data_IF_435613451494
#
_entry.id   IF_435613451494
#
_cell.length_a   1.000
_cell.length_b   1.000
_cell.length_c   1.000
_cell.angle_alpha   90.00
_cell.angle_beta   90.00
_cell.angle_gamma   90.00
#
_symmetry.space_group_name_H-M   'P 1'
#
loop_
_entity.id
_entity.type
_entity.pdbx_description
1 polymer ?
#
# COMPACT_ATOMS: atom_id res chain seq x y z
N UNK A 1 12.34 -7.28 22.73
CA UNK A 1 12.28 -7.60 20.99
C UNK A 1 11.71 -6.17 20.44
N UNK A 2 13.08 -5.47 20.13
CA UNK A 2 12.95 -4.14 19.71
C UNK A 2 13.38 -4.53 17.93
N UNK A 3 12.79 -4.15 16.62
CA UNK A 3 13.27 -4.03 15.21
C UNK A 3 13.31 -4.80 14.47
N UNK A 4 12.72 -6.32 14.75
CA UNK A 4 13.37 -6.85 13.30
C UNK A 4 12.25 -6.93 12.48
N UNK A 5 12.24 -5.71 11.39
CA UNK A 5 11.55 -5.81 9.76
C UNK A 5 10.75 -5.99 9.67
N UNK A 6 9.54 -5.74 10.00
CA UNK A 6 7.86 -5.41 9.30
C UNK A 6 7.79 -4.47 8.26
N UNK A 7 9.08 -4.33 7.19
CA UNK A 7 8.88 -3.60 5.62
C UNK A 7 7.04 -3.84 5.62
N UNK A 8 6.65 -4.05 6.28
CA UNK A 8 4.29 -3.81 5.64
C UNK A 8 4.28 -2.55 4.75
N UNK A 9 4.79 -2.93 3.64
CA UNK A 9 4.56 -1.80 2.81
C UNK A 9 3.00 -1.50 2.79
N UNK A 10 1.98 -1.19 3.84
CA UNK A 10 1.21 -0.93 4.00
C UNK A 10 0.98 0.24 2.91
N UNK A 11 -0.31 0.41 2.04
CA UNK A 11 -0.58 1.78 1.50
C UNK A 11 -0.39 3.05 2.33
N UNK A 12 0.89 3.65 1.63
CA UNK A 12 1.54 4.48 2.13
C UNK A 12 0.20 5.55 3.20
N UNK A 13 0.09 5.96 4.19
CA UNK A 13 -1.22 6.62 4.59
C UNK A 13 -0.75 8.04 4.24
N UNK A 14 0.99 8.80 3.86
CA UNK A 14 0.94 9.68 2.83
C UNK A 14 0.36 10.15 1.26
N UNK A 15 0.26 8.95 0.77
CA UNK A 15 -0.56 9.58 -0.25
C UNK A 15 -2.43 9.58 -0.53
N UNK A 16 -2.71 9.14 0.75
CA UNK A 16 -4.05 9.18 1.16
C UNK A 16 -4.23 10.21 1.95
N UNK A 17 -3.64 10.69 2.50
CA UNK A 17 -3.27 11.70 3.55
C UNK A 17 -2.90 13.57 2.85
N UNK A 18 -1.86 12.70 1.56
CA UNK A 18 -1.81 14.42 0.69
C UNK A 18 -2.84 14.23 -0.04
N UNK A 19 -4.14 13.26 -0.83
CA UNK A 19 -5.26 13.14 -1.76
C UNK A 19 -6.11 14.34 -0.71
N UNK A 20 -6.40 13.63 0.16
CA UNK A 20 -7.37 14.51 1.63
C UNK A 20 -7.00 15.84 1.42
N UNK A 21 -5.86 16.03 1.66
CA UNK A 21 -5.33 17.38 2.06
C UNK A 21 -5.25 18.59 0.45
N UNK A 22 -5.10 17.98 0.04
CA UNK A 22 -5.28 18.35 -1.65
C UNK A 22 -6.74 18.66 -1.82
N UNK A 23 -7.57 17.79 -1.71
CA UNK A 23 -9.22 17.61 -1.83
C UNK A 23 -9.78 18.96 -1.38
N UNK A 24 -9.62 18.94 -0.22
CA UNK A 24 -10.32 20.10 1.29
C UNK A 24 -9.37 20.96 0.71
N UNK A 25 -8.10 21.59 0.69
CA UNK A 25 -7.36 22.47 0.21
C UNK A 25 -7.65 22.94 -1.00
N UNK A 26 -7.96 22.66 -1.81
CA UNK A 26 -7.67 23.16 -3.23
C UNK A 26 -6.27 23.16 -3.65
N UNK A 27 -5.42 22.49 -3.22
CA UNK A 27 -3.98 22.40 -3.60
C UNK A 27 -3.76 21.42 -4.46
N UNK A 28 -2.79 21.15 -5.48
CA UNK A 28 -2.19 20.19 -5.93
C UNK A 28 -1.64 19.16 -5.46
N UNK A 29 -2.05 17.88 -5.67
CA UNK A 29 -1.78 16.29 -5.15
C UNK A 29 -0.61 16.67 -5.98
N UNK A 30 0.33 16.35 -4.88
CA UNK A 30 2.52 15.82 -5.27
C UNK A 30 2.50 15.18 -4.93
N UNK A 31 3.68 14.20 -6.29
CA UNK A 31 3.78 13.15 -6.10
C UNK A 31 5.29 13.27 -6.21
N UNK A 32 6.12 12.52 -5.26
CA UNK A 32 7.26 12.58 -5.41
C UNK A 32 8.21 11.58 -6.05
N UNK A 33 8.90 12.47 -6.57
CA UNK A 33 9.63 11.90 -8.02
C UNK A 33 9.14 11.34 -9.43
N UNK A 34 9.25 10.77 -10.27
CA UNK A 34 8.53 10.25 -11.34
C UNK A 34 7.80 9.26 -11.32
N UNK A 35 7.22 8.99 -10.21
CA UNK A 35 6.41 7.90 -9.76
C UNK A 35 6.08 6.20 -10.35
N UNK A 36 7.60 6.24 -11.06
CA UNK A 36 7.99 4.95 -11.97
C UNK A 36 8.16 3.59 -10.87
N UNK A 37 8.69 4.08 -9.86
CA UNK A 37 9.21 3.06 -8.64
C UNK A 37 7.85 2.33 -8.59
N UNK A 38 8.46 0.82 -8.61
CA UNK A 38 7.13 -0.28 -8.10
C UNK A 38 7.74 -1.11 -6.76
N UNK A 39 5.96 -1.27 -6.39
CA UNK A 39 5.93 -1.63 -5.39
C UNK A 39 4.91 -2.72 -4.95
N UNK A 40 4.89 -3.67 -3.82
CA UNK A 40 3.94 -4.56 -3.82
C UNK A 40 3.29 -3.94 -2.22
N UNK A 41 1.58 -3.80 -2.86
CA UNK A 41 1.13 -3.16 -1.54
C UNK A 41 -0.32 -4.57 -1.26
N UNK A 42 -0.13 -4.13 0.07
CA UNK A 42 -0.47 -5.31 0.61
C UNK A 42 -2.34 -4.35 1.21
N UNK A 43 -3.33 -5.05 1.55
CA UNK A 43 -4.13 -4.51 2.05
C UNK A 43 -4.22 -5.08 3.76
N UNK A 44 -4.55 -3.89 4.65
CA UNK A 44 -4.12 -3.95 5.71
C UNK A 44 -4.83 -5.31 6.49
N UNK A 45 -6.55 -5.50 6.30
CA UNK A 45 -7.23 -6.61 6.76
C UNK A 45 -6.85 -7.68 6.35
N UNK A 46 -6.04 -8.07 4.34
CA UNK A 46 -5.68 -9.16 4.64
C UNK A 46 -4.11 -9.62 4.96
N UNK A 47 -3.50 -8.40 5.46
CA UNK A 47 -2.31 -8.46 5.98
C UNK A 47 -2.92 -9.37 7.33
N UNK A 48 -3.58 -8.80 8.27
CA UNK A 48 -4.37 -9.17 9.40
C UNK A 48 -4.67 -10.39 9.65
N UNK A 49 -5.48 -11.20 8.65
CA UNK A 49 -5.70 -12.52 8.03
C UNK A 49 -4.60 -13.33 8.20
N UNK A 50 -3.63 -12.75 7.39
CA UNK A 50 -1.95 -13.82 7.48
C UNK A 50 -1.46 -14.27 8.85
N UNK A 51 -1.32 -12.79 9.41
CA UNK A 51 -1.05 -12.26 11.03
C UNK A 51 -1.41 -13.65 11.83
N UNK A 52 -2.68 -13.81 12.13
CA UNK A 52 -3.64 -14.30 12.54
C UNK A 52 -3.21 -15.96 12.26
N UNK A 53 -3.60 -16.01 10.75
CA UNK A 53 -2.67 -17.62 10.10
C UNK A 53 -1.22 -17.83 10.74
N UNK A 54 -0.66 -16.85 10.42
CA UNK A 54 0.85 -17.80 10.61
C UNK A 54 1.09 -17.80 12.51
N UNK A 55 0.50 -16.99 13.36
CA UNK A 55 0.26 -17.17 14.44
C UNK A 55 -0.15 -18.67 15.19
N UNK A 56 -1.20 -19.28 14.19
CA UNK A 56 -1.71 -19.92 14.53
C UNK A 56 -1.69 -21.54 13.67
N UNK A 57 -0.92 -21.19 12.82
CA UNK A 57 -0.59 -22.52 11.45
C UNK A 57 1.07 -22.36 11.28
N UNK A 58 1.90 -21.80 11.61
CA UNK A 58 3.03 -21.51 11.03
C UNK A 58 4.00 -21.88 11.63
N UNK A 59 4.73 -23.33 12.63
CA UNK A 59 5.41 -23.66 13.39
C UNK A 59 7.23 -23.73 12.54
N UNK A 60 7.67 -23.37 11.54
CA UNK A 60 8.86 -22.96 11.23
C UNK A 60 10.16 -22.16 11.60
N UNK A 61 10.91 -22.41 11.94
CA UNK A 61 12.19 -21.20 12.21
C UNK A 61 12.27 -20.68 11.08
N UNK A 62 12.11 -20.94 9.84
CA UNK A 62 12.49 -20.23 8.73
C UNK A 62 11.21 -19.05 8.10
N UNK A 63 11.89 -17.95 8.13
CA UNK A 63 10.50 -16.99 7.97
C UNK A 63 9.82 -16.72 6.60
N UNK A 64 8.60 -16.11 6.44
CA UNK A 64 7.97 -16.47 5.83
C UNK A 64 7.56 -14.76 5.34
N UNK A 65 7.65 -14.49 4.04
CA UNK A 65 6.90 -13.45 3.39
C UNK A 65 5.62 -13.64 3.41
N UNK A 66 4.91 -12.48 4.10
CA UNK A 66 3.04 -12.37 4.04
C UNK A 66 3.53 -10.92 3.21
N UNK A 67 3.37 -11.07 1.98
CA UNK A 67 2.78 -10.03 0.60
C UNK A 67 2.60 -10.39 -0.28
N UNK A 68 2.31 -9.50 -1.49
CA UNK A 68 1.09 -9.99 -2.45
C UNK A 68 1.80 -10.69 -3.61
N UNK A 69 1.59 -11.37 -4.33
CA UNK A 69 2.44 -12.01 -5.61
C UNK A 69 3.20 -11.05 -6.22
N UNK A 70 4.03 -11.23 -6.93
CA UNK A 70 5.29 -10.91 -7.77
C UNK A 70 4.37 -10.08 -8.84
N UNK A 71 3.22 -10.38 -9.53
CA UNK A 71 2.90 -9.94 -10.72
C UNK A 71 1.78 -8.76 -10.59
N UNK A 72 1.29 -8.69 -8.89
CA UNK A 72 0.74 -7.80 -8.83
C UNK A 72 1.39 -6.65 -8.01
N UNK A 73 2.70 -6.50 -8.29
CA UNK A 73 3.85 -5.21 -7.95
C UNK A 73 3.09 -4.03 -9.40
N UNK A 74 2.48 -2.58 -8.54
CA UNK A 74 2.65 -1.67 -9.37
C UNK A 74 3.37 -0.56 -9.18
N UNK A 75 3.25 0.43 -10.25
CA UNK A 75 3.86 1.74 -9.90
C UNK A 75 3.20 2.24 -8.78
N UNK A 76 4.18 3.40 -8.29
CA UNK A 76 3.61 4.81 -7.30
C UNK A 76 2.27 5.72 -8.24
N UNK A 77 2.80 5.42 -9.30
CA UNK A 77 1.81 6.28 -9.98
C UNK A 77 0.32 6.08 -10.29
N UNK A 78 0.38 4.37 -10.37
CA UNK A 78 -0.61 3.32 -10.93
C UNK A 78 -1.19 3.79 -9.24
N UNK A 79 -0.78 3.51 -8.21
CA UNK A 79 -1.29 3.32 -7.06
C UNK A 79 -1.95 5.14 -6.14
N UNK A 80 -1.17 6.24 -6.90
CA UNK A 80 -1.91 7.65 -6.68
C UNK A 80 -3.38 7.90 -7.34
N UNK A 81 -2.98 7.32 -8.72
CA UNK A 81 -4.22 7.32 -9.56
C UNK A 81 -5.61 6.53 -8.98
N UNK A 82 -5.11 5.55 -8.81
CA UNK A 82 -6.40 4.95 -7.99
C UNK A 82 -7.02 5.68 -6.14
N UNK A 83 -6.05 6.54 -6.09
CA UNK A 83 -6.30 7.30 -4.44
C UNK A 83 -6.92 8.63 -5.17
N UNK A 84 -6.52 8.91 -6.22
CA UNK A 84 -7.12 9.84 -7.24
C UNK A 84 -8.87 10.13 -7.38
N UNK A 85 -9.39 8.52 -8.10
CA UNK A 85 -9.57 8.57 -8.31
C UNK A 85 -10.94 8.17 -6.82
N UNK A 86 -10.43 7.11 -6.18
CA UNK A 86 -11.14 7.13 -5.21
C UNK A 86 -11.54 8.73 -4.01
N UNK A 87 -10.98 9.58 -4.21
CA UNK A 87 -11.21 10.73 -3.90
C UNK A 87 -12.34 11.37 -5.00
N UNK A 88 -12.13 11.35 -6.29
CA UNK A 88 -13.08 12.07 -7.19
C UNK A 88 -11.98 12.90 -7.22
N UNK A 89 -10.78 13.19 -7.18
CA UNK A 89 -10.32 14.36 -7.35
C UNK A 89 -10.27 14.99 -8.35
N UNK A 90 -10.39 16.79 -8.71
CA UNK A 90 -10.84 17.22 -10.12
C UNK A 90 -9.34 17.82 -10.22
N UNK A 91 -8.63 18.20 -9.21
CA UNK A 91 -7.28 19.55 -9.16
C UNK A 91 -6.02 19.00 -10.00
N UNK A 92 -5.39 19.94 -9.73
CA UNK A 92 -4.02 19.74 -10.73
C UNK A 92 -2.90 18.45 -9.81
N UNK A 93 -2.57 17.56 -10.70
CA UNK A 93 -1.40 16.56 -10.22
C UNK A 93 0.02 16.99 -10.45
N UNK A 94 1.29 17.01 -9.82
CA UNK A 94 2.64 17.31 -10.05
C UNK A 94 3.46 16.14 -9.82
N UNK A 95 4.49 16.17 -10.49
CA UNK A 95 5.39 15.40 -10.26
C UNK A 95 6.62 15.99 -9.56
N UNK A 96 7.07 15.81 -8.69
CA UNK A 96 8.07 16.84 -8.06
C UNK A 96 9.20 15.98 -8.44
N UNK A 97 10.12 15.58 -9.72
CA UNK A 97 10.87 14.94 -10.44
C UNK A 97 12.35 14.98 -10.04
N UNK A 98 12.71 16.57 -9.33
CA UNK A 98 13.68 16.73 -8.56
C UNK A 98 13.83 16.00 -7.17
N UNK A 99 12.96 15.38 -6.84
CA UNK A 99 12.56 14.48 -5.54
C UNK A 99 13.07 12.86 -5.97
N UNK A 100 13.95 12.08 -5.45
CA UNK A 100 14.11 10.81 -5.79
C UNK A 100 13.16 9.86 -5.55
N UNK A 101 13.03 8.84 -6.96
CA UNK A 101 12.12 7.61 -6.67
C UNK A 101 12.38 6.60 -5.79
N UNK A 102 13.59 6.76 -5.32
CA UNK A 102 14.78 5.64 -4.29
C UNK A 102 14.68 4.24 -5.44
N UNK A 103 14.85 2.92 -4.51
CA UNK A 103 15.00 2.01 -5.48
C UNK A 103 14.02 1.78 -6.53
N UNK A 104 14.21 1.02 -7.64
CA UNK A 104 13.38 1.77 -8.54
C UNK A 104 12.58 0.53 -8.46
N UNK A 105 12.75 -0.63 -8.35
CA UNK A 105 12.26 -2.13 -7.59
C UNK A 105 12.74 -2.60 -6.62
N UNK A 106 11.73 -3.64 -5.81
CA UNK A 106 11.64 -4.02 -4.71
C UNK A 106 10.51 -5.08 -4.49
N UNK A 107 10.64 -5.63 -4.88
CA UNK A 107 9.68 -7.28 -4.90
C UNK A 107 10.39 -8.04 -3.97
N UNK A 108 9.67 -8.75 -3.34
CA UNK A 108 9.49 -10.17 -2.15
C UNK A 108 8.80 -11.18 -3.30
N UNK A 109 9.07 -12.38 -3.07
CA UNK A 109 8.63 -13.44 -3.69
C UNK A 109 7.86 -14.15 -2.16
N UNK A 110 6.96 -14.42 -2.46
CA UNK A 110 5.51 -15.40 -1.66
C UNK A 110 5.56 -16.61 -1.92
N UNK A 111 6.45 -16.75 -2.17
CA UNK A 111 6.36 -18.06 -2.85
C UNK A 111 6.15 -19.16 -1.76
N UNK A 112 7.11 -19.39 -0.66
CA UNK A 112 6.32 -19.92 0.73
C UNK A 112 4.96 -19.81 1.36
N UNK A 113 4.44 -18.35 0.64
CA UNK A 113 3.34 -18.80 1.55
C UNK A 113 2.40 -19.25 0.57
N UNK A 114 2.86 -19.05 -0.87
CA UNK A 114 1.68 -19.59 -1.55
C UNK A 114 1.47 -21.25 -1.34
N UNK A 115 2.71 -22.00 -0.60
CA UNK A 115 2.54 -23.65 -0.43
C UNK A 115 1.63 -23.83 0.66
N UNK A 116 1.43 -22.53 1.65
CA UNK A 116 0.76 -22.92 2.85
C UNK A 116 -0.59 -22.83 2.59
N UNK A 117 -1.24 -21.47 1.78
CA UNK A 117 -2.09 -21.19 1.23
C UNK A 117 -2.44 -20.41 -0.07
N UNK A 118 -2.05 -21.73 -1.31
CA UNK A 118 -2.46 -21.49 -2.75
C UNK A 118 -3.39 -20.68 -3.48
N UNK A 119 -4.96 -20.85 -2.30
CA UNK A 119 -6.29 -20.43 -2.46
C UNK A 119 -6.36 -18.99 -1.73
N UNK A 120 -5.61 -18.21 -1.18
CA UNK A 120 -5.86 -17.42 -0.76
C UNK A 120 -5.83 -16.14 -1.90
N UNK A 121 -6.89 -15.13 -1.48
CA UNK A 121 -7.65 -14.09 -2.24
C UNK A 121 -6.61 -12.87 -1.71
N UNK A 122 -6.26 -12.32 -2.38
CA UNK A 122 -5.96 -10.89 -1.96
C UNK A 122 -6.88 -10.12 -2.44
N UNK A 123 -7.37 -8.84 -1.76
CA UNK A 123 -8.12 -7.94 -1.83
C UNK A 123 -7.46 -6.73 -3.07
N UNK A 124 -8.27 -7.03 -4.19
CA UNK A 124 -7.72 -5.86 -5.40
C UNK A 124 -7.28 -4.51 -4.69
N UNK A 125 -6.20 -3.71 -5.33
CA UNK A 125 -5.69 -2.61 -5.02
C UNK A 125 -6.72 -1.25 -5.19
N UNK A 126 -7.56 -1.45 -6.01
CA UNK A 126 -8.73 -0.25 -6.14
C UNK A 126 -9.71 -0.33 -5.11
N UNK A 127 -10.34 -1.78 -4.78
CA UNK A 127 -11.17 -1.43 -3.77
C UNK A 127 -10.21 -1.45 -2.60
N UNK A 128 -9.03 -2.21 -2.20
CA UNK A 128 -8.88 -2.01 -0.67
C UNK A 128 -8.52 -0.45 -1.15
N UNK A 129 -8.01 0.51 -1.76
CA UNK A 129 -7.72 1.98 -2.00
C UNK A 129 -9.14 2.51 -1.25
N UNK A 130 -10.25 2.11 -2.05
CA UNK A 130 -11.78 2.64 -2.16
C UNK A 130 -11.66 2.47 -0.62
N UNK A 131 -11.84 1.81 0.19
CA UNK A 131 -12.15 1.22 1.79
C UNK A 131 -11.40 2.05 2.46
N UNK A 132 -9.55 2.02 2.32
CA UNK A 132 -8.81 3.14 3.07
C UNK A 132 -9.43 4.53 2.74
N UNK A 133 -9.58 5.04 1.88
CA UNK A 133 -9.64 6.29 1.39
C UNK A 133 -11.14 7.04 2.10
N UNK A 134 -12.24 5.85 2.48
CA UNK A 134 -13.44 5.73 3.00
C UNK A 134 -13.29 6.07 4.18
N UNK A 135 -12.68 5.40 4.70
CA UNK A 135 -12.16 4.69 6.36
C UNK A 135 -11.43 6.30 6.63
N UNK A 136 -10.54 6.43 6.06
CA UNK A 136 -9.67 8.14 6.39
C UNK A 136 -10.00 9.40 6.37
N UNK A 137 -11.28 9.57 5.37
CA UNK A 137 -11.94 10.57 5.59
C UNK A 137 -13.07 10.80 6.60
N UNK A 138 -13.77 9.65 7.02
CA UNK A 138 -14.89 8.99 8.31
C UNK A 138 -13.86 9.62 9.34
N UNK A 139 -12.73 9.09 9.54
CA UNK A 139 -11.78 9.36 11.01
C UNK A 139 -10.69 10.14 10.97
N UNK A 140 -10.32 11.21 10.05
CA UNK A 140 -9.36 12.17 10.24
C UNK A 140 -8.78 12.72 11.07
N UNK A 141 -9.67 12.86 12.22
CA UNK A 141 -9.36 13.60 13.40
C UNK A 141 -8.28 12.22 14.04
N UNK A 142 -8.58 11.50 14.19
CA UNK A 142 -8.12 10.35 14.71
C UNK A 142 -6.71 8.76 13.86
N UNK A 143 -7.41 9.36 12.85
CA UNK A 143 -6.30 8.21 11.67
C UNK A 143 -4.79 8.97 12.03
N UNK A 144 -3.64 8.40 11.77
CA UNK A 144 -2.36 8.30 11.77
C UNK A 144 -2.30 9.19 10.24
N UNK A 145 -1.58 10.02 10.38
CA UNK A 145 -0.84 11.36 9.41
C UNK A 145 0.43 10.93 9.30
#
# INVERSE_FOLDING_TARGET
IRDRYMYVLCLRPGLIHKGYVAQRDGTPFEIWGTGKARRQFIYNLDLGKLFLWTLRHYDEVEPIMLCVDEQDEISIKEVAEEVLKAYDFKGEVKFLTEKSDGQFKKTASNAKLRQYLPDFKFTPIDQAIKETVQWFQQNYETARK
#
